data_IF_290461325810
#
_entry.id   IF_290461325810
#
_cell.length_a   1.000
_cell.length_b   1.000
_cell.length_c   1.000
_cell.angle_alpha   90.00
_cell.angle_beta   90.00
_cell.angle_gamma   90.00
#
_symmetry.space_group_name_H-M   'P 1'
#
loop_
_entity.id
_entity.type
_entity.pdbx_description
1 polymer ?
#
# COMPACT_ATOMS: atom_id res chain seq x y z
N UNK A 1 10.26 1.21 57.83
CA UNK A 1 8.36 1.39 57.63
C UNK A 1 8.32 1.42 59.00
N UNK A 2 8.48 0.40 60.13
CA UNK A 2 7.99 0.46 61.56
C UNK A 2 8.75 1.51 62.49
N UNK A 3 9.86 1.37 62.24
CA UNK A 3 10.73 2.92 62.29
C UNK A 3 10.01 4.46 61.98
N UNK A 4 9.31 4.49 60.88
CA UNK A 4 8.68 5.62 60.67
C UNK A 4 7.74 5.63 61.28
N UNK A 5 7.24 4.81 61.23
CA UNK A 5 5.41 4.65 61.81
C UNK A 5 5.62 4.95 63.25
N UNK A 6 6.97 4.10 64.07
CA UNK A 6 6.95 4.86 65.71
C UNK A 6 7.26 6.58 65.84
N UNK A 7 8.23 6.74 64.89
CA UNK A 7 8.38 8.68 64.72
C UNK A 7 7.23 9.28 64.42
N UNK A 8 6.41 8.83 64.02
CA UNK A 8 4.69 9.58 62.94
C UNK A 8 4.07 9.24 64.77
N UNK A 9 4.02 8.16 65.33
CA UNK A 9 3.21 7.86 66.50
C UNK A 9 3.56 8.84 67.49
N UNK A 10 4.60 9.28 67.93
CA UNK A 10 5.71 10.08 68.93
C UNK A 10 5.58 12.17 68.25
N UNK A 11 4.89 12.09 67.54
CA UNK A 11 4.68 13.42 66.59
C UNK A 11 6.04 14.27 66.69
N UNK A 12 7.44 13.16 66.30
CA UNK A 12 8.28 13.75 66.17
C UNK A 12 8.37 14.06 64.95
N UNK A 13 7.85 13.51 63.33
CA UNK A 13 7.27 13.86 62.22
C UNK A 13 6.93 15.12 62.30
N UNK A 14 6.98 16.18 61.62
CA UNK A 14 6.23 17.31 61.04
C UNK A 14 5.03 16.66 60.42
N UNK A 15 3.86 16.46 60.54
CA UNK A 15 3.07 16.01 59.56
C UNK A 15 3.22 17.33 58.78
N UNK A 16 3.51 17.36 57.21
CA UNK A 16 3.21 18.61 56.73
C UNK A 16 1.92 18.64 56.11
N UNK A 17 1.42 19.64 56.74
CA UNK A 17 -0.04 19.87 56.33
C UNK A 17 -0.39 20.09 55.16
N UNK A 18 -1.29 19.41 54.83
CA UNK A 18 -1.53 19.30 52.99
C UNK A 18 -2.55 20.45 53.19
N UNK A 19 -1.99 21.10 52.26
CA UNK A 19 -2.42 22.25 51.81
C UNK A 19 -3.86 21.82 51.28
N UNK A 20 -5.17 23.15 51.77
CA UNK A 20 -6.40 22.94 52.31
C UNK A 20 -6.50 23.00 50.65
N UNK A 21 -7.86 22.27 50.06
CA UNK A 21 -8.48 22.19 48.44
C UNK A 21 -8.86 23.50 48.15
N UNK A 22 -8.91 24.59 48.85
CA UNK A 22 -9.41 26.43 48.10
C UNK A 22 -8.06 27.14 48.16
N UNK A 23 -6.97 26.94 48.40
CA UNK A 23 -6.05 27.16 48.20
C UNK A 23 -5.65 27.12 47.10
N UNK A 24 -5.74 26.35 46.06
CA UNK A 24 -5.51 26.34 44.54
C UNK A 24 -6.80 27.66 43.72
N UNK A 25 -7.90 27.94 44.36
CA UNK A 25 -8.27 29.18 44.16
C UNK A 25 -8.37 30.66 44.20
N UNK A 26 -7.09 30.71 44.91
CA UNK A 26 -6.69 32.04 44.83
C UNK A 26 -5.80 32.31 43.95
N UNK A 27 -5.71 32.92 43.31
CA UNK A 27 -4.90 33.72 42.22
C UNK A 27 -3.60 34.36 42.89
N UNK A 28 -2.53 34.23 42.93
CA UNK A 28 -1.73 35.17 43.34
C UNK A 28 -0.15 35.30 42.61
N UNK A 29 0.18 36.52 42.80
CA UNK A 29 1.73 36.18 41.63
C UNK A 29 1.26 36.20 39.92
N UNK A 30 1.98 35.35 39.51
CA UNK A 30 1.80 34.98 38.22
C UNK A 30 0.78 34.03 37.81
N UNK A 31 0.08 32.81 38.90
CA UNK A 31 0.08 32.02 38.64
C UNK A 31 -1.38 32.04 37.41
N UNK A 32 -2.22 33.27 37.02
CA UNK A 32 -3.06 33.44 35.57
C UNK A 32 -1.92 33.14 34.35
N UNK A 33 -1.07 33.81 34.40
CA UNK A 33 0.41 33.54 33.36
C UNK A 33 0.38 32.78 33.06
N UNK A 34 0.89 31.54 34.00
CA UNK A 34 1.32 30.36 34.01
C UNK A 34 0.31 29.26 33.49
N UNK A 35 -0.92 29.16 34.14
CA UNK A 35 -2.21 28.74 33.75
C UNK A 35 -2.50 28.91 32.19
N UNK A 36 -2.68 29.88 32.16
CA UNK A 36 -2.68 30.07 30.40
C UNK A 36 -1.33 29.50 29.41
N UNK A 37 0.07 29.63 30.26
CA UNK A 37 0.93 28.73 29.46
C UNK A 37 1.12 27.68 29.37
N UNK A 38 0.47 27.10 30.37
CA UNK A 38 0.05 25.27 30.15
C UNK A 38 -1.02 24.97 29.60
N UNK A 39 -2.08 25.83 29.68
CA UNK A 39 -3.10 25.46 28.46
C UNK A 39 -2.62 25.57 27.04
N UNK A 40 -1.88 26.69 26.77
CA UNK A 40 -1.24 26.65 25.47
C UNK A 40 0.05 25.93 25.15
N UNK A 41 0.39 25.38 25.67
CA UNK A 41 1.91 23.72 25.89
C UNK A 41 0.86 23.16 25.56
N UNK A 42 -0.42 22.28 26.40
CA UNK A 42 -1.52 21.63 26.33
C UNK A 42 -2.03 21.10 25.08
N UNK A 43 -2.25 22.69 24.73
CA UNK A 43 -2.68 22.43 23.14
C UNK A 43 -1.73 22.22 21.97
N UNK A 44 -0.44 22.41 22.39
CA UNK A 44 0.69 22.53 21.21
C UNK A 44 0.75 20.76 21.73
N UNK A 45 0.94 20.31 22.41
CA UNK A 45 1.04 19.18 23.01
C UNK A 45 -0.13 18.34 21.90
N UNK A 46 -1.04 18.43 22.36
CA UNK A 46 -2.20 17.55 21.47
C UNK A 46 -2.20 17.64 20.03
N UNK A 47 -1.83 19.06 19.43
CA UNK A 47 -1.34 19.09 18.09
C UNK A 47 -0.63 17.83 17.70
N UNK A 48 0.25 18.36 18.12
CA UNK A 48 2.01 17.29 17.86
C UNK A 48 1.87 15.58 17.77
N UNK A 49 1.01 15.48 18.91
CA UNK A 49 0.21 13.95 19.25
C UNK A 49 -0.26 13.68 17.68
N UNK A 50 -1.31 14.18 17.27
CA UNK A 50 -2.12 14.31 16.26
C UNK A 50 -1.43 14.11 15.03
N UNK A 51 -0.32 14.63 14.67
CA UNK A 51 0.70 14.88 13.81
C UNK A 51 1.48 13.80 13.79
N UNK A 52 1.71 13.32 14.96
CA UNK A 52 2.28 11.93 14.73
C UNK A 52 1.78 10.90 14.42
N UNK A 53 0.65 10.69 14.95
CA UNK A 53 -0.69 9.40 14.72
C UNK A 53 -0.61 9.68 13.07
N UNK A 54 -0.81 10.84 12.54
CA UNK A 54 -1.28 11.29 11.05
C UNK A 54 0.05 10.33 10.14
N UNK A 55 1.07 10.78 11.14
CA UNK A 55 2.42 10.25 9.99
C UNK A 55 2.75 8.61 10.31
N UNK A 56 2.72 8.14 11.23
CA UNK A 56 1.93 6.53 11.46
C UNK A 56 1.45 6.16 11.20
N UNK A 57 0.16 5.92 10.33
CA UNK A 57 -0.74 5.64 9.70
C UNK A 57 0.19 5.89 8.65
N UNK A 58 0.52 6.83 8.21
CA UNK A 58 0.78 6.89 6.04
C UNK A 58 2.38 5.87 6.87
N UNK A 59 2.65 5.76 7.29
CA UNK A 59 3.87 5.19 7.53
C UNK A 59 3.59 3.25 7.17
N UNK A 60 2.43 3.22 8.03
CA UNK A 60 1.65 1.82 8.08
C UNK A 60 1.10 1.84 6.96
N UNK A 61 0.64 2.45 6.45
CA UNK A 61 -0.25 2.21 4.43
C UNK A 61 1.03 2.07 3.39
N UNK A 62 1.99 2.67 3.60
CA UNK A 62 3.58 2.70 2.82
C UNK A 62 3.41 0.73 3.38
N UNK A 63 3.85 0.57 4.58
CA UNK A 63 4.24 -0.97 5.00
C UNK A 63 3.39 -1.89 4.31
N UNK A 64 1.87 -1.35 3.82
CA UNK A 64 1.22 -2.25 3.49
C UNK A 64 1.14 -2.07 1.88
N UNK A 65 1.36 -1.30 1.82
CA UNK A 65 1.27 -1.13 0.12
C UNK A 65 2.72 -2.04 -0.25
N UNK A 66 3.92 -1.91 0.47
CA UNK A 66 4.71 -2.54 -0.10
C UNK A 66 5.18 -4.44 0.33
N UNK A 67 4.02 -4.84 0.92
CA UNK A 67 3.77 -5.73 1.08
C UNK A 67 3.93 -6.58 -0.28
N UNK A 68 3.43 -5.97 -1.74
CA UNK A 68 3.02 -6.84 -2.53
C UNK A 68 4.76 -7.63 -2.73
N UNK A 69 5.82 -6.82 -2.28
CA UNK A 69 6.80 -6.85 -2.61
C UNK A 69 7.22 -9.07 -2.18
N UNK A 70 6.79 -9.76 -0.96
CA UNK A 70 6.58 -10.71 -0.17
C UNK A 70 5.80 -11.68 -0.43
N UNK A 71 4.67 -11.01 -0.75
CA UNK A 71 3.19 -11.76 -0.31
C UNK A 71 2.96 -12.63 -1.90
N UNK A 72 2.25 -13.74 -1.30
CA UNK A 72 1.42 -14.48 -2.81
C UNK A 72 -0.42 -14.50 -2.48
N UNK A 73 -0.86 -14.83 -3.16
CA UNK A 73 -1.79 -15.67 -3.01
C UNK A 73 -2.87 -14.33 -2.98
N UNK A 74 -4.23 -14.50 -1.82
CA UNK A 74 -5.56 -13.72 -1.94
C UNK A 74 -4.80 -12.22 -1.17
N UNK A 75 -3.82 -12.50 -0.51
CA UNK A 75 -2.85 -11.20 0.24
C UNK A 75 -2.70 -10.60 -0.69
N UNK A 76 -1.69 -10.43 -1.90
CA UNK A 76 -1.28 -10.42 -2.93
C UNK A 76 -1.75 -9.24 -3.81
N UNK A 77 -2.88 -10.34 -3.84
CA UNK A 77 -4.29 -10.14 -5.18
C UNK A 77 -5.12 -8.68 -4.50
N UNK A 78 -5.35 -8.60 -2.91
CA UNK A 78 -5.84 -7.62 -2.57
C UNK A 78 -5.22 -5.99 -2.05
N UNK A 79 -4.09 -6.45 -2.36
CA UNK A 79 -3.17 -5.37 -2.21
C UNK A 79 -2.66 -4.41 -3.94
N UNK A 80 -2.90 -5.36 -4.70
CA UNK A 80 -2.53 -5.17 -6.18
C UNK A 80 -3.90 -4.59 -6.50
N UNK A 81 -5.21 -4.97 -6.18
CA UNK A 81 -5.74 -4.13 -6.79
C UNK A 81 -6.37 -3.09 -6.26
N UNK A 82 -6.26 -2.63 -4.93
CA UNK A 82 -6.18 -1.72 -4.81
C UNK A 82 -5.18 -0.38 -5.54
N UNK A 83 -3.82 -0.50 -5.82
CA UNK A 83 -2.78 0.15 -6.96
C UNK A 83 -3.74 -0.11 -8.09
N UNK A 84 -3.83 -1.21 -8.55
CA UNK A 84 -4.28 -0.39 -9.82
C UNK A 84 -5.96 0.30 -9.82
N UNK A 85 -6.67 -0.25 -8.98
CA UNK A 85 -7.98 0.96 -8.93
C UNK A 85 -6.84 2.82 -8.90
N UNK A 86 -6.00 2.63 -8.05
CA UNK A 86 -5.66 4.07 -8.03
C UNK A 86 -5.09 4.66 -8.66
N UNK A 87 -4.71 3.77 -9.72
CA UNK A 87 -3.34 3.94 -10.73
C UNK A 87 -4.43 4.24 -12.28
N UNK A 88 -5.27 3.05 -12.17
CA UNK A 88 -6.39 2.99 -13.34
C UNK A 88 -7.45 3.64 -13.40
N UNK A 89 -7.71 4.14 -12.27
CA UNK A 89 -9.25 4.82 -11.71
C UNK A 89 -11.02 3.31 -12.28
N UNK A 90 -10.21 2.11 -12.60
CA UNK A 90 -11.14 0.93 -12.15
C UNK A 90 -11.72 0.75 -10.85
N UNK A 91 -13.01 0.03 -10.98
CA UNK A 91 -13.34 -0.33 -9.46
C UNK A 91 -13.33 -2.02 -9.41
N UNK A 92 -12.93 -2.65 -8.44
CA UNK A 92 -12.38 -3.87 -8.45
C UNK A 92 -13.39 -4.94 -7.42
N UNK A 93 -13.71 -3.75 -6.49
CA UNK A 93 -14.08 -4.43 -5.06
C UNK A 93 -15.31 -5.48 -5.38
N UNK A 94 -16.12 -5.48 -6.26
CA UNK A 94 -17.31 -6.31 -7.17
C UNK A 94 -16.80 -7.31 -7.57
N UNK A 95 -15.22 -7.62 -7.92
CA UNK A 95 -14.64 -8.58 -8.98
C UNK A 95 -14.89 -10.23 -8.26
N UNK A 96 -15.37 -10.94 -8.59
CA UNK A 96 -15.48 -12.39 -8.57
C UNK A 96 -14.80 -13.39 -8.81
N UNK A 97 -13.55 -13.91 -8.14
CA UNK A 97 -13.05 -15.26 -8.73
C UNK A 97 -13.68 -15.95 -9.09
N UNK A 98 -14.15 -16.27 -11.04
CA UNK A 98 -14.25 -17.39 -11.34
C UNK A 98 -13.59 -18.35 -11.93
N UNK A 99 -12.28 -18.45 -11.17
CA UNK A 99 -11.15 -19.27 -11.26
C UNK A 99 -10.84 -19.47 -12.85
N UNK A 100 -11.15 -18.52 -13.76
CA UNK A 100 -10.47 -17.91 -14.79
C UNK A 100 -9.61 -17.09 -14.82
N UNK A 101 -9.39 -15.86 -14.87
CA UNK A 101 -8.46 -14.05 -14.77
C UNK A 101 -8.60 -13.97 -13.08
N UNK A 102 -7.74 -13.45 -12.49
CA UNK A 102 -7.37 -12.99 -11.28
C UNK A 102 -8.23 -11.18 -11.31
N UNK A 103 -8.39 -11.07 -12.46
CA UNK A 103 -9.33 -9.82 -13.11
C UNK A 103 -9.76 -9.08 -13.98
N UNK A 104 -10.44 -8.25 -14.05
CA UNK A 104 -10.89 -8.12 -15.66
C UNK A 104 -11.75 -6.64 -15.47
N UNK A 105 -11.30 -5.27 -16.02
CA UNK A 105 -12.08 -3.86 -15.59
C UNK A 105 -11.76 -3.48 -17.52
N UNK A 106 -12.63 -2.62 -17.89
CA UNK A 106 -12.87 -1.91 -18.94
C UNK A 106 -12.54 -0.04 -18.50
N UNK A 107 -11.75 0.44 -19.23
CA UNK A 107 -11.43 1.84 -19.06
C UNK A 107 -11.50 2.49 -20.64
N UNK A 108 -12.33 3.06 -20.64
CA UNK A 108 -12.57 3.19 -21.80
C UNK A 108 -12.82 2.04 -23.22
N UNK A 109 -12.35 2.48 -24.25
CA UNK A 109 -12.26 1.50 -25.34
C UNK A 109 -11.41 0.44 -24.94
N UNK A 110 -10.56 0.05 -24.02
CA UNK A 110 -9.39 -1.00 -23.50
C UNK A 110 -10.36 -1.63 -22.23
N UNK A 111 -10.17 -2.93 -22.82
CA UNK A 111 -10.05 -3.76 -21.89
C UNK A 111 -8.86 -4.53 -21.22
N UNK A 112 -8.78 -4.47 -19.73
CA UNK A 112 -7.42 -5.22 -18.97
C UNK A 112 -7.82 -6.74 -18.61
N UNK A 113 -7.38 -7.54 -18.85
CA UNK A 113 -7.37 -9.20 -18.41
C UNK A 113 -6.56 -9.15 -17.61
N UNK A 114 -6.63 -9.92 -16.62
CA UNK A 114 -4.97 -10.38 -15.71
C UNK A 114 -4.84 -11.54 -15.00
N UNK A 115 -3.56 -12.07 -14.62
CA UNK A 115 -3.44 -12.99 -13.54
C UNK A 115 -2.15 -12.31 -12.86
N UNK A 116 -2.55 -12.52 -11.25
CA UNK A 116 -1.23 -11.76 -10.55
C UNK A 116 -0.86 -13.18 -9.80
N UNK A 117 0.66 -12.72 -9.77
CA UNK A 117 1.31 -14.22 -9.03
C UNK A 117 2.81 -14.13 -8.31
N UNK A 118 2.36 -14.52 -7.37
CA UNK A 118 2.99 -14.33 -5.82
C UNK A 118 3.72 -15.66 -6.04
N UNK A 119 5.16 -16.12 -6.56
CA UNK A 119 6.29 -17.09 -6.20
C UNK A 119 7.59 -17.25 -6.42
N UNK A 120 8.26 -18.08 -5.64
CA UNK A 120 9.69 -17.83 -5.25
C UNK A 120 10.48 -18.78 -6.16
N UNK A 121 10.00 -18.70 -7.56
CA UNK A 121 10.95 -18.78 -8.31
C UNK A 121 11.19 -17.78 -9.22
N UNK A 122 11.96 -18.27 -10.68
CA UNK A 122 11.30 -16.53 -11.87
C UNK A 122 10.51 -16.96 -12.80
N UNK A 123 9.85 -16.04 -13.28
CA UNK A 123 8.68 -16.20 -14.11
C UNK A 123 8.77 -17.69 -14.97
N UNK A 124 7.52 -18.42 -15.15
CA UNK A 124 7.63 -19.19 -15.83
C UNK A 124 6.76 -19.22 -17.33
N UNK A 125 7.19 -19.97 -18.68
CA UNK A 125 6.09 -20.23 -19.48
C UNK A 125 5.15 -20.69 -19.28
N UNK A 126 5.04 -21.19 -18.36
CA UNK A 126 3.40 -21.56 -18.23
C UNK A 126 2.52 -20.51 -17.76
N UNK A 127 2.89 -19.81 -16.70
CA UNK A 127 2.74 -18.31 -16.46
C UNK A 127 2.07 -17.07 -17.65
N UNK A 128 2.85 -17.45 -18.37
CA UNK A 128 2.46 -16.45 -19.83
C UNK A 128 1.00 -17.03 -20.44
N UNK A 129 1.14 -18.71 -20.64
CA UNK A 129 0.21 -19.34 -21.43
C UNK A 129 -0.96 -19.39 -20.92
N UNK A 130 -0.69 -19.62 -19.36
CA UNK A 130 -2.19 -19.65 -18.79
C UNK A 130 -3.11 -18.04 -19.04
N UNK A 131 -2.24 -16.84 -18.86
CA UNK A 131 -2.60 -15.76 -19.33
C UNK A 131 -3.02 -15.97 -20.58
N UNK A 132 -2.57 -16.20 -21.85
CA UNK A 132 -2.85 -16.66 -22.96
C UNK A 132 -4.48 -17.34 -23.16
N UNK A 133 -4.21 -17.87 -22.62
CA UNK A 133 -5.41 -19.03 -22.38
C UNK A 133 -7.24 -18.23 -22.18
N UNK A 134 -6.61 -17.37 -20.90
CA UNK A 134 -8.01 -16.52 -20.29
C UNK A 134 -8.06 -15.53 -21.46
N UNK A 135 -7.38 -14.84 -22.10
CA UNK A 135 -7.44 -13.53 -22.91
C UNK A 135 -7.80 -14.31 -24.05
N UNK A 136 -7.85 -15.34 -24.71
CA UNK A 136 -8.21 -16.23 -25.62
C UNK A 136 -9.61 -16.50 -25.20
N UNK A 137 -9.82 -17.14 -24.14
CA UNK A 137 -11.09 -17.36 -23.58
C UNK A 137 -12.29 -16.38 -23.31
N UNK A 138 -11.70 -14.86 -23.42
CA UNK A 138 -12.42 -13.84 -23.31
C UNK A 138 -13.05 -13.69 -24.60
N UNK A 139 -11.72 -13.52 -25.92
CA UNK A 139 -12.08 -13.07 -26.98
C UNK A 139 -13.53 -14.31 -27.65
N UNK A 140 -13.09 -15.25 -26.90
CA UNK A 140 -14.13 -16.52 -28.09
C UNK A 140 -15.49 -16.25 -27.16
N UNK A 141 -15.64 -15.25 -26.12
CA UNK A 141 -17.17 -15.68 -25.02
C UNK A 141 -17.31 -13.79 -26.10
N UNK A 142 -16.71 -13.03 -26.13
CA UNK A 142 -16.68 -11.69 -26.99
C UNK A 142 -16.49 -11.09 -28.15
N UNK A 143 -16.91 -12.03 -29.44
CA UNK A 143 -16.75 -11.94 -30.67
C UNK A 143 -16.91 -11.05 -31.13
N UNK A 144 -17.40 -9.39 -30.54
CA UNK A 144 -17.85 -8.11 -31.06
C UNK A 144 -16.46 -7.01 -30.47
N UNK A 145 -15.72 -7.67 -29.51
CA UNK A 145 -14.56 -6.80 -29.24
C UNK A 145 -13.05 -7.11 -29.70
N UNK A 146 -13.01 -6.10 -30.27
CA UNK A 146 -11.62 -6.09 -31.44
C UNK A 146 -10.18 -6.76 -29.98
N UNK A 147 -10.24 -7.29 -30.55
CA UNK A 147 -8.60 -8.28 -29.95
C UNK A 147 -7.63 -6.58 -29.52
N UNK A 148 -7.37 -6.00 -30.13
CA UNK A 148 -6.25 -4.70 -30.31
C UNK A 148 -6.60 -4.15 -28.66
N UNK A 149 -8.10 -3.88 -29.04
CA UNK A 149 -8.53 -3.29 -27.52
C UNK A 149 -8.16 -3.84 -25.86
N UNK A 150 -8.42 -5.37 -25.71
CA UNK A 150 -8.05 -6.23 -25.03
C UNK A 150 -6.15 -6.30 -24.42
N UNK A 151 -5.89 -5.99 -23.65
CA UNK A 151 -4.89 -6.19 -22.54
C UNK A 151 -4.60 -7.10 -21.91
N UNK A 152 -3.88 -7.92 -21.94
CA UNK A 152 -3.77 -9.26 -21.00
C UNK A 152 -2.45 -8.51 -20.21
N UNK A 153 -2.68 -8.75 -19.06
CA UNK A 153 -1.50 -8.12 -17.74
C UNK A 153 -1.48 -9.78 -16.96
N UNK A 154 -0.04 -9.55 -16.84
CA UNK A 154 0.58 -10.68 -15.93
C UNK A 154 1.28 -9.71 -14.79
N UNK A 155 0.77 -9.48 -13.67
CA UNK A 155 1.51 -8.86 -12.75
C UNK A 155 2.55 -10.14 -11.66
N UNK A 156 3.60 -10.21 -11.86
CA UNK A 156 4.38 -10.65 -11.25
C UNK A 156 5.05 -10.59 -9.70
N UNK A 157 5.17 -10.78 -8.47
CA UNK A 157 6.09 -10.87 -7.67
C UNK A 157 6.54 -11.84 -7.52
N UNK A 158 7.62 -12.31 -8.41
CA UNK A 158 8.64 -13.43 -9.23
C UNK A 158 9.43 -13.78 -7.67
N UNK A 159 10.39 -14.71 -7.20
CA UNK A 159 11.49 -14.68 -6.11
C UNK A 159 11.47 -13.64 -5.16
N UNK A 160 9.84 -13.92 -4.42
CA UNK A 160 9.55 -13.10 -3.56
C UNK A 160 9.80 -13.41 -2.32
N UNK A 161 11.05 -14.33 -2.19
CA UNK A 161 12.10 -14.35 -0.78
C UNK A 161 13.09 -13.59 -1.10
N UNK A 162 13.00 -13.18 -1.97
CA UNK A 162 14.83 -12.04 -1.93
C UNK A 162 14.31 -10.34 -2.12
N UNK A 163 14.91 -9.64 -2.12
CA UNK A 163 15.02 -8.01 -2.02
C UNK A 163 14.93 -8.20 -3.63
N UNK A 164 14.73 -7.25 -3.78
CA UNK A 164 13.97 -6.85 -5.42
C UNK A 164 15.64 -6.70 -5.72
N UNK A 165 16.13 -5.96 -5.70
CA UNK A 165 17.29 -6.03 -6.20
C UNK A 165 18.51 -7.12 -6.29
N UNK A 166 18.03 -8.41 -5.64
CA UNK A 166 18.61 -9.59 -5.06
C UNK A 166 18.26 -10.33 -6.06
N UNK A 167 17.01 -10.17 -7.02
CA UNK A 167 16.41 -10.76 -7.58
C UNK A 167 16.92 -11.10 -9.48
N UNK A 168 17.03 -12.61 -10.14
CA UNK A 168 17.41 -12.17 -11.18
C UNK A 168 16.40 -11.58 -12.37
N UNK A 169 17.12 -11.50 -13.26
CA UNK A 169 16.34 -10.55 -14.07
C UNK A 169 14.85 -11.87 -14.89
N UNK A 170 13.92 -11.29 -15.10
CA UNK A 170 12.70 -12.27 -16.35
C UNK A 170 13.51 -12.65 -16.89
N UNK A 171 13.81 -13.33 -17.75
CA UNK A 171 14.30 -14.31 -18.97
C UNK A 171 13.72 -13.74 -20.17
N UNK A 172 14.88 -13.54 -21.34
CA UNK A 172 14.57 -12.87 -22.49
C UNK A 172 13.64 -13.73 -23.25
N UNK A 173 13.52 -15.45 -23.01
CA UNK A 173 12.40 -16.27 -23.19
C UNK A 173 10.78 -15.92 -23.22
N UNK A 174 10.93 -15.97 -21.67
CA UNK A 174 9.86 -15.35 -20.92
C UNK A 174 9.29 -13.97 -21.56
N UNK A 175 10.57 -12.66 -21.57
CA UNK A 175 10.01 -11.29 -22.49
C UNK A 175 9.66 -11.73 -23.97
N UNK A 176 10.24 -12.66 -24.66
CA UNK A 176 9.61 -12.72 -26.22
C UNK A 176 8.76 -13.35 -26.17
N UNK A 177 7.95 -14.13 -25.93
CA UNK A 177 6.55 -15.09 -25.40
C UNK A 177 5.49 -14.05 -25.52
N UNK A 178 5.93 -13.45 -24.08
CA UNK A 178 5.08 -12.10 -23.86
C UNK A 178 4.94 -11.14 -25.12
N UNK A 179 5.77 -10.92 -25.32
CA UNK A 179 5.34 -10.13 -26.64
C UNK A 179 5.06 -10.98 -28.05
N UNK A 180 4.97 -11.45 -27.87
CA UNK A 180 4.92 -12.71 -29.24
C UNK A 180 3.08 -12.69 -29.01
N UNK A 181 2.76 -12.91 -27.99
CA UNK A 181 1.31 -12.98 -27.25
C UNK A 181 0.84 -11.97 -26.80
N UNK A 182 1.08 -10.50 -27.31
CA UNK A 182 0.46 -9.32 -27.19
C UNK A 182 0.66 -8.70 -25.94
N UNK A 183 1.01 -9.99 -24.76
CA UNK A 183 0.73 -9.68 -23.34
C UNK A 183 1.98 -8.85 -22.83
N UNK A 184 1.59 -8.09 -21.36
CA UNK A 184 2.45 -7.68 -20.93
C UNK A 184 2.64 -8.05 -19.22
N UNK A 185 4.39 -8.18 -19.03
CA UNK A 185 4.21 -8.20 -17.62
C UNK A 185 4.85 -7.40 -16.75
N UNK A 186 4.34 -7.08 -15.72
CA UNK A 186 4.54 -5.94 -14.76
C UNK A 186 5.55 -6.89 -13.40
N UNK A 187 6.30 -6.08 -12.88
CA UNK A 187 6.88 -6.29 -12.06
C UNK A 187 6.58 -5.71 -10.60
N UNK A 188 5.86 -6.79 -9.63
CA UNK A 188 5.29 -5.85 -8.61
C UNK A 188 6.43 -4.36 -7.69
N UNK A 189 7.84 -4.70 -8.42
CA UNK A 189 8.50 -3.18 -7.72
C UNK A 189 8.02 -2.25 -8.50
N UNK A 190 8.19 -2.78 -10.12
CA UNK A 190 7.94 -1.59 -11.43
C UNK A 190 6.14 -0.92 -10.56
N UNK A 191 5.08 -2.13 -10.35
CA UNK A 191 4.32 -1.41 -10.35
C UNK A 191 4.21 -0.61 -8.80
N UNK A 192 4.76 -0.86 -8.08
CA UNK A 192 4.81 -0.05 -6.63
C UNK A 192 6.03 1.60 -7.42
N UNK A 193 6.89 1.58 -8.41
CA UNK A 193 7.60 2.39 -8.79
C UNK A 193 6.36 3.46 -9.23
N UNK A 194 5.37 2.69 -10.55
CA UNK A 194 4.59 3.41 -10.99
C UNK A 194 3.46 3.99 -9.97
N UNK A 195 3.36 3.40 -9.11
CA UNK A 195 2.40 4.06 -8.24
C UNK A 195 3.24 5.39 -7.31
N UNK A 196 4.05 5.33 -6.92
CA UNK A 196 5.11 6.90 -6.41
C UNK A 196 5.08 7.53 -7.90
N UNK A 197 5.14 7.29 -8.91
CA UNK A 197 5.49 8.08 -9.40
C UNK A 197 3.68 8.82 -10.05
N UNK A 198 2.92 8.18 -9.96
CA UNK A 198 1.71 9.08 -9.81
C UNK A 198 1.46 9.74 -8.53
N UNK A 199 1.86 9.13 -7.15
CA UNK A 199 1.17 10.21 -6.06
C UNK A 199 2.01 11.62 -6.22
N UNK A 200 3.30 10.97 -6.93
CA UNK A 200 4.34 12.71 -6.72
C UNK A 200 4.16 13.49 -7.82
N UNK A 201 3.02 12.85 -9.36
CA UNK A 201 2.78 13.91 -10.33
C UNK A 201 3.73 13.68 -11.12
N UNK A 202 4.64 12.60 -11.39
CA UNK A 202 5.49 12.55 -12.48
C UNK A 202 4.54 12.16 -13.68
N UNK A 203 3.73 11.23 -13.22
CA UNK A 203 2.69 10.38 -14.83
C UNK A 203 1.21 10.54 -14.16
N UNK A 204 0.53 10.83 -14.90
CA UNK A 204 -0.66 11.04 -15.13
C UNK A 204 -1.30 9.34 -15.08
N UNK A 205 -2.29 9.37 -14.70
CA UNK A 205 -3.26 8.36 -14.98
C UNK A 205 -3.50 8.07 -16.43
N UNK A 206 -3.61 8.94 -16.83
CA UNK A 206 -3.86 8.93 -18.68
C UNK A 206 -2.94 8.21 -19.31
N UNK A 207 -1.62 9.00 -18.89
CA UNK A 207 -0.02 8.45 -19.11
C UNK A 207 0.15 6.76 -18.91
N UNK A 208 -0.44 6.62 -17.54
CA UNK A 208 -0.06 4.94 -17.14
C UNK A 208 -1.11 4.07 -18.01
N UNK A 209 -2.09 4.95 -18.09
CA UNK A 209 -3.29 3.67 -19.04
C UNK A 209 -2.48 3.65 -20.23
N UNK A 210 -1.81 4.92 -21.04
CA UNK A 210 -1.40 4.22 -22.24
C UNK A 210 -0.13 3.31 -22.35
N UNK A 211 0.91 3.73 -21.58
CA UNK A 211 1.71 2.78 -21.32
C UNK A 211 1.33 1.77 -21.35
N UNK A 212 0.40 1.07 -20.44
CA UNK A 212 0.03 -0.10 -20.28
C UNK A 212 -0.53 -1.16 -21.29
N UNK A 213 -1.46 -0.12 -22.07
CA UNK A 213 -2.01 -0.73 -23.11
C UNK A 213 -1.25 -0.42 -24.21
N UNK A 214 -0.48 0.28 -24.82
CA UNK A 214 0.47 0.14 -25.83
C UNK A 214 1.77 -1.11 -25.37
N UNK A 215 2.34 -1.05 -24.35
CA UNK A 215 3.45 -1.95 -23.73
C UNK A 215 3.29 -3.54 -23.74
N UNK A 216 4.11 -4.19 -24.60
CA UNK A 216 4.33 -5.39 -24.83
C UNK A 216 5.48 -6.24 -23.98
N UNK A 217 5.74 -7.21 -23.54
CA UNK A 217 6.71 -8.56 -23.01
C UNK A 217 6.85 -7.91 -21.28
N UNK A 218 8.10 -6.98 -21.30
CA UNK A 218 8.06 -6.83 -19.68
C UNK A 218 8.27 -5.28 -19.66
N UNK A 219 7.61 -4.61 -18.73
CA UNK A 219 7.27 -2.96 -18.86
C UNK A 219 8.72 -2.55 -17.90
N UNK A 220 9.06 -1.52 -18.28
CA UNK A 220 10.84 -1.15 -17.82
C UNK A 220 10.35 0.54 -17.86
N UNK A 221 10.50 1.42 -16.67
CA UNK A 221 9.96 2.81 -16.47
C UNK A 221 11.41 3.20 -17.10
N UNK A 222 11.54 4.42 -17.67
CA UNK A 222 12.63 5.17 -18.24
C UNK A 222 12.87 6.31 -17.04
#
# INVERSE_FOLDING_TARGET
>A
DLFRNFLDGIGILEKEEAAPEWISEIKMFDDIEQETKISEWQNKVEKIQSDIKCSQNKLADNMRLKSILYTSGDRLVEVVFEILEELMGCDLSGFVDNKKEDFLFEIDDNVFIGEIKGVRHNVKNENISQLDVHFQGYLDEHEEKDPNSVKALLIMNHQNNKAPEEREPVKDTQINLAKRNGSLIIETAVLLKLLEEYRSGKKTREMIINMIANSKGLLKLE
#
